data_IF_539169843632
#
_entry.id   IF_539169843632
#
_cell.length_a   1.000
_cell.length_b   1.000
_cell.length_c   1.000
_cell.angle_alpha   90.00
_cell.angle_beta   90.00
_cell.angle_gamma   90.00
#
_symmetry.space_group_name_H-M   'P 1'
#
loop_
_entity.id
_entity.type
_entity.pdbx_description
1 polymer ?
#
# COMPACT_ATOMS: atom_id res chain seq x y z
N UNK A 1 3.79 -60.94 -30.45
CA UNK A 1 2.83 -60.18 -31.36
C UNK A 1 1.95 -60.07 -29.79
N UNK A 2 1.44 -58.73 -29.32
CA UNK A 2 0.51 -57.98 -28.45
C UNK A 2 -0.89 -57.99 -29.33
N UNK A 3 -1.49 -59.00 -29.35
CA UNK A 3 -2.73 -58.82 -29.96
C UNK A 3 -3.73 -58.05 -28.72
N UNK A 4 -4.08 -56.75 -29.65
CA UNK A 4 -4.94 -56.40 -29.06
C UNK A 4 -6.41 -56.39 -29.28
N UNK A 5 -7.35 -56.39 -28.70
CA UNK A 5 -8.98 -56.63 -28.86
C UNK A 5 -9.42 -55.49 -30.16
N UNK A 6 -10.11 -55.72 -30.70
CA UNK A 6 -9.99 -54.25 -31.73
C UNK A 6 -10.64 -53.10 -30.91
N UNK A 7 -11.90 -53.44 -29.76
CA UNK A 7 -12.40 -52.09 -29.34
C UNK A 7 -11.45 -51.45 -28.71
N UNK A 8 -10.35 -52.34 -28.08
CA UNK A 8 -8.98 -51.69 -27.31
C UNK A 8 -7.93 -50.65 -28.23
N UNK A 9 -8.19 -51.05 -29.75
CA UNK A 9 -7.47 -50.71 -30.57
C UNK A 9 -8.27 -48.88 -30.95
N UNK A 10 -9.42 -49.23 -31.32
CA UNK A 10 -10.67 -48.02 -31.29
C UNK A 10 -10.31 -46.97 -30.22
N UNK A 11 -9.64 -47.34 -28.82
CA UNK A 11 -10.21 -46.69 -28.03
C UNK A 11 -8.56 -46.04 -27.92
N UNK A 12 -7.36 -46.57 -28.02
CA UNK A 12 -6.12 -46.05 -28.41
C UNK A 12 -5.90 -45.15 -29.39
N UNK A 13 -6.64 -45.12 -30.55
CA UNK A 13 -6.56 -44.11 -31.82
C UNK A 13 -7.39 -43.46 -31.36
N UNK A 14 -8.47 -43.44 -30.54
CA UNK A 14 -9.27 -42.22 -30.59
C UNK A 14 -8.11 -41.13 -29.20
N UNK A 15 -7.73 -41.95 -28.31
CA UNK A 15 -6.92 -41.42 -26.94
C UNK A 15 -5.80 -40.36 -27.76
N UNK A 16 -5.46 -41.13 -28.91
CA UNK A 16 -3.99 -40.34 -29.74
C UNK A 16 -4.75 -39.30 -30.79
N UNK A 17 -5.67 -39.21 -31.15
CA UNK A 17 -6.43 -38.53 -32.16
C UNK A 17 -7.08 -36.80 -30.95
N UNK A 18 -7.12 -37.87 -29.63
CA UNK A 18 -8.03 -36.24 -28.58
C UNK A 18 -6.47 -35.78 -28.42
N UNK A 19 -5.21 -36.20 -27.95
CA UNK A 19 -4.25 -35.60 -27.80
C UNK A 19 -3.83 -35.08 -29.16
N UNK A 20 -3.86 -35.25 -29.96
CA UNK A 20 -3.50 -34.55 -31.20
C UNK A 20 -4.36 -33.49 -31.57
N UNK A 21 -5.75 -33.03 -31.37
CA UNK A 21 -6.77 -32.15 -31.27
C UNK A 21 -6.16 -31.07 -30.01
N UNK A 22 -5.67 -31.32 -28.86
CA UNK A 22 -5.34 -30.77 -27.88
C UNK A 22 -4.16 -30.41 -28.23
N UNK A 23 -3.13 -30.83 -28.86
CA UNK A 23 -2.07 -30.35 -29.12
C UNK A 23 -1.65 -29.27 -30.75
N UNK A 24 -2.65 -29.73 -31.16
CA UNK A 24 -2.53 -28.82 -32.61
C UNK A 24 -2.84 -27.16 -32.51
N UNK A 25 -3.38 -27.02 -31.13
CA UNK A 25 -3.21 -25.28 -31.34
C UNK A 25 -2.18 -24.32 -30.62
N UNK A 26 -1.05 -25.22 -30.53
CA UNK A 26 0.50 -24.70 -29.82
C UNK A 26 1.17 -24.75 -31.36
N UNK A 27 0.89 -25.39 -32.62
CA UNK A 27 1.25 -25.51 -34.24
C UNK A 27 0.76 -24.24 -35.32
N UNK A 28 0.07 -23.36 -34.27
CA UNK A 28 -0.79 -22.76 -35.44
C UNK A 28 -0.76 -20.84 -34.93
N UNK A 29 -0.34 -19.98 -35.83
CA UNK A 29 -0.60 -18.93 -35.37
C UNK A 29 -2.00 -18.24 -34.86
N UNK A 30 -1.63 -17.43 -33.79
CA UNK A 30 -3.11 -16.75 -33.56
C UNK A 30 -4.09 -16.15 -34.40
N UNK A 31 -3.87 -15.74 -35.51
CA UNK A 31 -5.07 -15.30 -36.36
C UNK A 31 -5.49 -16.71 -37.17
N UNK A 32 -4.92 -18.04 -37.72
CA UNK A 32 -5.65 -19.29 -38.18
C UNK A 32 -6.10 -19.78 -36.60
N UNK A 33 -6.75 -19.43 -35.58
CA UNK A 33 -6.67 -20.13 -34.49
C UNK A 33 -8.26 -19.38 -34.15
N UNK A 34 -8.16 -17.83 -34.49
CA UNK A 34 -9.75 -17.11 -34.44
C UNK A 34 -10.41 -17.45 -35.69
N UNK A 35 -10.31 -18.15 -36.70
CA UNK A 35 -10.71 -18.62 -37.75
C UNK A 35 -11.66 -20.13 -37.54
N UNK A 36 -11.19 -20.71 -36.29
CA UNK A 36 -11.58 -22.03 -36.43
C UNK A 36 -12.92 -21.98 -35.53
N UNK A 37 -13.38 -22.93 -35.81
CA UNK A 37 -15.42 -23.27 -35.11
C UNK A 37 -14.65 -23.23 -33.55
N UNK A 38 -16.05 -22.68 -32.86
CA UNK A 38 -16.03 -22.94 -31.14
C UNK A 38 -15.56 -23.55 -30.49
N UNK A 39 -16.29 -25.11 -31.30
CA UNK A 39 -16.27 -25.73 -30.56
C UNK A 39 -14.71 -26.61 -30.89
N UNK A 40 -13.32 -26.02 -31.09
CA UNK A 40 -12.53 -26.45 -31.00
C UNK A 40 -11.48 -26.10 -30.09
N UNK A 41 -10.16 -26.37 -29.36
CA UNK A 41 -9.78 -25.52 -28.31
C UNK A 41 -8.87 -24.79 -29.35
N UNK A 42 -9.05 -23.36 -28.19
CA UNK A 42 -8.23 -22.52 -29.24
C UNK A 42 -7.09 -22.06 -28.08
N UNK A 43 -7.18 -22.61 -26.66
CA UNK A 43 -5.81 -21.78 -25.72
C UNK A 43 -4.80 -22.75 -25.99
N UNK A 44 -3.62 -21.57 -26.64
CA UNK A 44 -2.04 -21.89 -26.42
C UNK A 44 -2.11 -22.68 -25.06
N UNK A 45 -1.19 -23.41 -25.01
CA UNK A 45 -0.15 -23.52 -23.63
C UNK A 45 0.40 -22.71 -23.18
N UNK A 46 0.15 -21.72 -21.71
CA UNK A 46 0.86 -21.36 -21.15
C UNK A 46 2.12 -21.32 -21.17
N UNK A 47 3.36 -20.33 -21.67
CA UNK A 47 4.52 -20.41 -22.04
C UNK A 47 5.60 -19.62 -20.50
N UNK A 48 6.17 -20.18 -19.97
CA UNK A 48 7.10 -19.54 -18.37
C UNK A 48 8.04 -18.63 -19.12
N UNK A 49 7.96 -17.70 -17.94
CA UNK A 49 9.24 -16.50 -18.52
C UNK A 49 10.25 -16.87 -19.43
N UNK A 50 11.04 -18.22 -19.29
CA UNK A 50 12.19 -18.47 -20.11
C UNK A 50 11.95 -18.70 -21.50
N UNK A 51 10.70 -19.48 -21.75
CA UNK A 51 10.11 -19.30 -23.30
C UNK A 51 9.46 -18.29 -23.55
N UNK A 52 9.15 -17.14 -23.22
CA UNK A 52 8.33 -15.91 -23.33
C UNK A 52 9.00 -15.09 -23.51
N UNK A 53 10.21 -14.72 -22.61
CA UNK A 53 10.89 -13.31 -22.28
C UNK A 53 9.86 -12.68 -21.14
N UNK A 54 10.77 -11.49 -20.46
CA UNK A 54 9.33 -11.06 -19.33
C UNK A 54 10.52 -10.40 -18.52
N UNK A 55 9.81 -9.72 -17.71
CA UNK A 55 10.73 -8.70 -16.29
C UNK A 55 10.68 -9.30 -14.92
N UNK A 56 11.78 -9.75 -14.14
CA UNK A 56 11.62 -10.00 -12.73
C UNK A 56 12.32 -8.91 -11.98
N UNK A 57 11.34 -8.76 -11.27
CA UNK A 57 11.41 -7.65 -9.92
C UNK A 57 11.83 -8.23 -8.40
N UNK A 58 12.46 -7.72 -7.55
CA UNK A 58 12.46 -8.15 -6.46
C UNK A 58 12.64 -7.25 -5.81
N UNK A 59 11.00 -6.41 -5.04
CA UNK A 59 11.29 -5.53 -3.92
C UNK A 59 11.75 -5.82 -2.61
N UNK A 60 12.18 -5.04 -1.88
CA UNK A 60 11.97 -5.22 -0.49
C UNK A 60 11.20 -4.31 0.24
N UNK A 61 10.60 -4.32 1.42
CA UNK A 61 10.55 -3.35 2.50
C UNK A 61 11.46 -3.21 3.45
N UNK A 62 11.32 -1.78 3.20
CA UNK A 62 12.78 -0.69 4.36
C UNK A 62 12.17 -0.95 5.78
N UNK A 63 12.58 -1.67 6.31
CA UNK A 63 12.11 -1.74 7.85
C UNK A 63 12.41 -0.15 9.03
N UNK A 64 13.60 0.35 8.25
CA UNK A 64 14.04 1.23 9.31
C UNK A 64 12.56 2.21 9.07
N UNK A 65 11.94 2.42 7.84
CA UNK A 65 10.33 3.07 7.46
C UNK A 65 9.46 2.70 8.22
N UNK A 66 9.21 1.80 7.97
CA UNK A 66 8.35 0.65 9.65
C UNK A 66 8.32 1.13 10.58
N UNK A 67 9.90 1.64 10.97
CA UNK A 67 10.01 1.99 12.61
C UNK A 67 9.52 3.27 13.04
N UNK A 68 9.96 4.04 11.53
CA UNK A 68 10.14 5.53 11.77
C UNK A 68 8.37 6.24 12.03
N UNK A 69 7.98 5.38 11.07
CA UNK A 69 6.48 5.59 10.69
C UNK A 69 5.75 5.48 11.89
N UNK A 70 6.07 4.05 12.52
CA UNK A 70 5.26 3.58 13.89
C UNK A 70 5.51 4.68 15.00
N UNK A 71 6.95 5.24 15.37
CA UNK A 71 7.74 6.21 16.34
C UNK A 71 6.71 7.54 16.15
N UNK A 72 6.41 7.59 14.76
CA UNK A 72 5.22 9.44 15.25
C UNK A 72 4.28 8.92 15.25
N UNK A 73 3.49 7.92 14.69
CA UNK A 73 2.28 7.52 14.96
C UNK A 73 2.27 7.13 16.51
N UNK A 74 3.09 6.61 17.20
CA UNK A 74 3.21 6.17 18.95
C UNK A 74 3.50 7.60 19.10
N UNK A 75 4.11 8.32 18.60
CA UNK A 75 4.19 9.75 19.75
C UNK A 75 2.96 10.73 19.01
N UNK A 76 2.24 10.76 18.15
CA UNK A 76 1.38 11.58 17.92
C UNK A 76 0.05 11.44 18.81
N UNK A 77 0.03 9.74 18.89
CA UNK A 77 -1.14 8.93 19.81
C UNK A 77 -1.00 9.13 21.38
N UNK A 78 0.24 9.24 21.55
CA UNK A 78 0.71 9.76 22.91
C UNK A 78 0.10 10.85 23.29
N UNK A 79 0.84 11.88 22.59
CA UNK A 79 0.22 13.32 22.71
C UNK A 79 -0.92 13.77 22.48
N UNK A 80 -1.64 12.80 22.16
CA UNK A 80 -3.52 13.32 21.64
C UNK A 80 -4.44 12.88 23.12
N UNK A 81 -3.79 11.71 23.26
CA UNK A 81 -4.51 10.74 24.82
C UNK A 81 -4.29 11.55 25.88
N UNK A 82 -2.74 12.32 26.20
CA UNK A 82 -2.51 12.72 27.23
C UNK A 82 -3.35 14.47 27.01
N UNK A 83 -3.80 14.87 25.84
CA UNK A 83 -4.13 16.27 25.78
C UNK A 83 -5.46 16.23 25.90
N UNK A 84 -6.57 14.90 25.90
CA UNK A 84 -8.07 14.73 26.14
C UNK A 84 -7.93 14.32 27.54
N UNK A 85 -7.35 14.02 28.25
CA UNK A 85 -7.22 13.95 29.90
C UNK A 85 -6.59 15.18 30.46
N UNK A 86 -6.23 16.10 29.68
CA UNK A 86 -5.59 17.60 29.93
C UNK A 86 -4.42 16.92 30.77
N UNK A 87 -3.77 16.04 30.45
CA UNK A 87 -2.60 15.68 31.77
C UNK A 87 -1.05 16.24 31.22
N UNK A 88 -0.31 17.17 31.80
CA UNK A 88 0.41 17.84 31.78
C UNK A 88 1.69 17.02 31.13
N UNK A 89 2.21 16.86 30.00
CA UNK A 89 3.98 16.18 29.69
C UNK A 89 5.13 17.58 29.21
N UNK A 90 6.00 16.93 29.33
CA UNK A 90 7.09 17.59 28.89
C UNK A 90 8.24 16.37 28.61
N UNK A 91 9.26 16.98 27.38
CA UNK A 91 10.14 16.08 26.70
C UNK A 91 9.03 15.12 25.97
N UNK A 92 8.36 15.24 25.19
CA UNK A 92 7.86 13.92 24.35
C UNK A 92 9.22 13.75 23.02
N UNK A 93 9.50 13.02 22.69
CA UNK A 93 10.44 12.84 22.00
C UNK A 93 10.56 11.25 21.45
N UNK A 94 10.70 10.77 20.53
CA UNK A 94 11.25 9.36 19.80
C UNK A 94 12.49 9.65 19.46
N UNK A 95 12.91 8.08 19.58
CA UNK A 95 14.88 7.86 19.15
C UNK A 95 15.03 6.76 19.41
N UNK A 96 15.32 5.96 18.19
CA UNK A 96 15.72 5.55 17.84
C UNK A 96 14.30 3.83 17.68
N UNK A 97 14.13 3.24 18.98
CA UNK A 97 12.79 2.49 18.69
C UNK A 97 11.91 2.78 20.14
N UNK A 98 11.96 4.08 20.83
CA UNK A 98 11.53 4.27 21.94
C UNK A 98 10.96 5.95 21.72
N UNK A 99 9.96 5.90 22.30
CA UNK A 99 8.98 7.27 22.51
C UNK A 99 8.85 7.37 24.23
N UNK A 100 9.73 8.51 24.72
CA UNK A 100 9.56 8.75 25.84
C UNK A 100 8.92 10.16 26.31
N UNK A 101 8.78 10.03 27.25
CA UNK A 101 7.10 11.13 27.77
C UNK A 101 7.41 11.12 29.01
N UNK A 102 7.76 12.33 29.80
CA UNK A 102 7.51 12.91 31.11
C UNK A 102 6.63 13.64 31.82
N UNK A 103 5.94 13.17 32.35
CA UNK A 103 4.48 13.59 33.05
C UNK A 103 5.02 14.75 34.75
N UNK A 104 4.35 15.93 34.28
CA UNK A 104 4.70 16.80 35.18
C UNK A 104 4.28 16.23 36.40
N UNK A 105 3.18 16.18 36.54
CA UNK A 105 2.11 15.92 38.07
C UNK A 105 2.42 14.14 38.25
N UNK A 106 2.97 14.06 39.14
CA UNK A 106 3.61 12.55 40.20
C UNK A 106 1.60 12.14 40.27
N UNK A 107 1.00 13.08 40.89
CA UNK A 107 -0.78 12.38 41.03
C UNK A 107 -0.78 11.77 40.07
N UNK A 108 -0.95 12.41 38.74
CA UNK A 108 -1.04 12.08 37.79
C UNK A 108 -0.71 10.80 36.73
N UNK A 109 0.33 10.26 36.99
CA UNK A 109 1.24 9.42 36.50
C UNK A 109 0.51 8.22 36.61
N UNK A 110 -0.46 8.05 37.47
CA UNK A 110 -1.67 6.20 37.51
C UNK A 110 -2.50 6.77 36.21
N UNK A 111 -2.79 7.92 36.26
CA UNK A 111 -4.11 8.35 35.38
C UNK A 111 -3.26 7.99 33.86
N UNK A 112 -1.93 8.67 33.60
CA UNK A 112 -1.73 9.03 32.51
C UNK A 112 -1.28 7.22 32.21
N UNK A 113 -1.13 6.31 32.95
CA UNK A 113 -0.58 4.69 32.52
C UNK A 113 -1.92 4.08 32.12
N UNK A 114 -3.14 4.86 32.87
CA UNK A 114 -4.34 3.73 32.26
C UNK A 114 -5.01 4.46 31.24
N UNK A 115 -4.64 6.13 30.89
CA UNK A 115 -5.29 6.41 29.94
C UNK A 115 -4.09 6.23 28.32
N UNK A 116 -2.54 5.71 28.51
CA UNK A 116 -2.07 4.90 27.86
C UNK A 116 -1.87 3.61 27.69
N UNK A 117 -2.74 3.03 28.60
CA UNK A 117 -2.74 1.37 28.92
C UNK A 117 -3.23 1.01 26.72
N UNK A 118 -4.18 1.93 26.53
CA UNK A 118 -4.67 1.77 24.85
C UNK A 118 -3.44 1.24 24.11
N UNK A 119 -2.63 1.97 24.33
CA UNK A 119 -1.76 1.81 22.86
C UNK A 119 -0.40 0.33 23.46
N UNK A 120 -0.43 0.08 24.48
CA UNK A 120 0.26 -1.45 24.88
C UNK A 120 -0.80 -2.50 24.79
N UNK A 121 -2.19 -2.29 24.59
CA UNK A 121 -3.19 -3.62 24.32
C UNK A 121 -2.43 -4.39 23.26
N UNK A 122 -2.62 -5.79 23.41
CA UNK A 122 -2.37 -6.98 22.81
C UNK A 122 -2.93 -6.81 21.32
N UNK A 123 -2.17 -7.03 20.20
CA UNK A 123 -3.29 -7.30 19.36
C UNK A 123 -3.09 -8.93 18.86
N UNK A 124 -4.68 -9.08 18.67
CA UNK A 124 -4.97 -10.58 18.45
C UNK A 124 -4.34 -11.31 16.92
N UNK A 125 -3.03 -11.68 16.67
CA UNK A 125 -2.61 -12.38 15.65
C UNK A 125 -3.29 -12.97 14.45
N UNK A 126 -4.49 -13.57 14.80
CA UNK A 126 -5.26 -14.01 14.06
C UNK A 126 -6.63 -14.43 14.44
N UNK A 127 -7.62 -14.75 13.25
CA UNK A 127 -9.37 -15.12 13.49
C UNK A 127 -9.30 -16.26 14.39
N UNK A 128 -8.09 -17.09 14.81
CA UNK A 128 -8.44 -18.66 15.00
C UNK A 128 -7.58 -18.69 16.22
N UNK A 129 -7.13 -17.48 17.12
CA UNK A 129 -6.51 -17.45 18.48
C UNK A 129 -5.33 -17.98 18.62
N UNK A 130 -4.34 -17.82 17.48
CA UNK A 130 -3.13 -17.96 17.53
C UNK A 130 -2.26 -16.49 17.76
N UNK A 131 -1.77 -16.25 19.40
CA UNK A 131 -1.14 -15.52 20.43
C UNK A 131 -1.50 -14.26 19.77
N UNK A 132 -1.56 -13.44 21.30
CA UNK A 132 -1.70 -12.19 21.95
C UNK A 132 0.21 -11.05 21.76
N UNK A 133 0.45 -10.16 20.63
CA UNK A 133 1.60 -10.05 20.05
C UNK A 133 1.22 -8.26 20.75
N UNK A 134 1.98 -7.82 21.77
CA UNK A 134 2.58 -6.70 22.43
C UNK A 134 3.47 -5.75 21.16
N UNK A 135 2.38 -4.61 20.68
CA UNK A 135 3.61 -4.16 20.08
C UNK A 135 4.92 -3.22 20.51
N UNK A 136 4.01 -2.61 21.48
CA UNK A 136 4.75 -1.65 21.81
C UNK A 136 4.74 -1.99 24.14
N UNK A 137 6.13 -2.05 24.71
CA UNK A 137 5.50 -1.94 25.85
C UNK A 137 5.79 -0.58 26.50
N UNK A 138 5.21 -0.48 27.80
CA UNK A 138 5.32 0.26 28.88
C UNK A 138 6.62 0.26 29.80
N UNK A 139 8.05 1.03 29.94
CA UNK A 139 8.70 0.98 31.41
C UNK A 139 8.49 2.02 31.84
N UNK A 140 8.69 2.03 33.19
CA UNK A 140 8.70 3.40 33.75
C UNK A 140 10.61 3.32 34.28
N UNK A 141 11.16 4.04 33.85
CA UNK A 141 12.68 3.75 34.14
C UNK A 141 13.16 4.90 35.54
N UNK A 142 12.08 5.91 35.75
CA UNK A 142 11.96 6.95 36.83
C UNK A 142 10.42 7.30 37.25
N UNK A 143 10.62 7.53 38.41
CA UNK A 143 9.13 8.67 38.79
C UNK A 143 8.59 9.01 37.70
N UNK A 144 7.69 9.28 37.01
CA UNK A 144 6.68 9.78 35.99
C UNK A 144 7.61 10.17 34.82
N UNK A 145 8.77 9.31 34.39
CA UNK A 145 9.42 9.16 32.87
C UNK A 145 8.60 7.79 32.88
N UNK A 146 7.83 7.91 31.61
CA UNK A 146 6.86 7.01 30.83
C UNK A 146 7.83 6.53 29.32
N UNK A 147 8.57 5.19 29.14
CA UNK A 147 9.17 4.78 28.11
C UNK A 147 8.51 3.69 27.44
N UNK A 148 7.92 3.77 25.83
CA UNK A 148 7.46 3.26 25.02
C UNK A 148 8.77 2.51 24.45
N UNK A 149 8.82 0.98 23.99
CA UNK A 149 9.73 0.45 23.32
C UNK A 149 8.91 0.36 22.28
N UNK A 150 9.41 -0.17 20.95
CA UNK A 150 8.23 -0.91 20.09
C UNK A 150 8.92 -2.47 19.86
N UNK A 151 8.69 -3.48 20.41
CA UNK A 151 9.14 -4.94 19.64
C UNK A 151 9.23 -5.15 18.85
N UNK A 152 10.42 -6.01 18.40
CA UNK A 152 10.49 -6.67 17.79
C UNK A 152 9.85 -7.90 17.17
N UNK A 153 8.82 -8.56 17.76
CA UNK A 153 7.81 -9.24 17.48
C UNK A 153 6.62 -8.32 16.52
N UNK A 154 6.25 -6.98 17.28
CA UNK A 154 5.23 -5.62 16.56
C UNK A 154 6.12 -5.90 15.22
N UNK A 155 6.88 -5.23 15.53
CA UNK A 155 8.00 -4.55 13.70
C UNK A 155 7.93 -5.98 13.01
N UNK A 156 7.86 -6.94 13.03
CA UNK A 156 7.96 -8.06 12.57
C UNK A 156 6.40 -8.00 11.72
N UNK A 157 5.38 -8.87 12.74
CA UNK A 157 3.98 -8.58 12.43
C UNK A 157 3.38 -7.23 11.48
N UNK A 158 4.08 -6.25 11.70
CA UNK A 158 3.67 -4.83 10.91
C UNK A 158 4.45 -5.01 9.56
N UNK A 159 5.52 -5.48 9.64
CA UNK A 159 6.36 -5.48 8.08
C UNK A 159 5.49 -6.47 7.56
N UNK A 160 5.14 -7.54 7.95
CA UNK A 160 4.09 -8.42 7.40
C UNK A 160 2.77 -8.32 7.06
N UNK A 161 2.39 -7.24 7.80
CA UNK A 161 1.08 -6.47 7.07
C UNK A 161 1.66 -5.35 6.08
N UNK A 162 2.44 -4.57 6.31
CA UNK A 162 2.83 -3.83 4.69
C UNK A 162 2.90 -4.52 4.00
N UNK A 163 4.04 -5.97 3.73
CA UNK A 163 4.04 -6.92 2.68
C UNK A 163 2.66 -7.12 2.20
N UNK A 164 1.82 -7.73 2.60
CA UNK A 164 0.52 -8.40 2.35
C UNK A 164 -0.37 -6.73 1.32
N UNK A 165 -0.11 -5.81 2.29
CA UNK A 165 -0.94 -4.92 1.31
C UNK A 165 -0.03 -3.90 0.28
N UNK A 166 1.39 -4.48 0.32
CA UNK A 166 1.86 -4.10 -0.66
C UNK A 166 1.79 -4.79 -1.73
N UNK A 167 1.78 -6.19 -1.58
CA UNK A 167 1.06 -6.92 -2.78
C UNK A 167 0.13 -7.07 -3.54
N UNK A 168 -1.16 -6.27 -2.62
CA UNK A 168 -2.41 -5.50 -3.19
C UNK A 168 -2.12 -4.40 -4.54
N UNK A 169 -1.13 -3.63 -3.65
CA UNK A 169 -0.66 -2.19 -4.74
C UNK A 169 -0.32 -2.56 -5.66
N UNK A 170 1.04 -3.98 -5.63
CA UNK A 170 1.70 -3.96 -7.03
C UNK A 170 0.57 -4.62 -7.39
N UNK A 171 -0.20 -5.37 -7.33
CA UNK A 171 -1.18 -6.59 -8.19
C UNK A 171 -1.92 -5.24 -8.98
N UNK A 172 -2.49 -4.50 -8.63
CA UNK A 172 -3.19 -3.23 -8.81
C UNK A 172 -2.60 -2.17 -10.24
N UNK A 173 -1.09 -2.36 -9.88
CA UNK A 173 -0.50 -1.47 -10.58
C UNK A 173 -0.02 -2.52 -11.80
N UNK A 174 0.42 -3.73 -11.44
CA UNK A 174 0.46 -4.49 -12.54
C UNK A 174 -0.70 -4.48 -13.51
N UNK A 175 -1.68 -4.35 -12.96
CA UNK A 175 -2.54 -4.94 -13.75
C UNK A 175 -3.43 -3.47 -14.64
N UNK A 176 -2.74 -2.38 -14.33
CA UNK A 176 -3.33 -1.57 -15.19
C UNK A 176 -2.25 -1.20 -16.19
N UNK A 177 -1.10 -2.02 -16.83
CA UNK A 177 -0.31 -2.02 -17.93
C UNK A 177 -1.26 -3.62 -18.99
N UNK A 178 -2.51 -4.10 -18.39
CA UNK A 178 -2.98 -5.04 -19.20
C UNK A 178 -2.36 -6.04 -19.58
N UNK A 179 -1.19 -6.31 -18.85
CA UNK A 179 -0.38 -7.69 -19.62
C UNK A 179 -1.43 -8.99 -18.50
N UNK A 180 -1.17 -10.40 -19.45
CA UNK A 180 -2.66 -11.51 -19.32
C UNK A 180 -2.26 -12.01 -17.85
N UNK A 181 -1.38 -12.11 -17.29
CA UNK A 181 -0.84 -12.65 -15.71
C UNK A 181 0.22 -12.70 -14.79
N UNK A 182 0.43 -12.08 -14.18
CA UNK A 182 1.34 -11.18 -13.34
C UNK A 182 1.56 -12.31 -11.78
N UNK A 183 2.82 -12.95 -11.89
CA UNK A 183 3.08 -13.65 -10.67
C UNK A 183 3.27 -13.03 -9.65
N UNK A 184 3.23 -12.49 -8.26
CA UNK A 184 3.27 -11.57 -7.53
C UNK A 184 3.41 -12.17 -6.35
N UNK A 185 4.39 -12.54 -5.59
CA UNK A 185 4.12 -13.42 -4.64
C UNK A 185 5.16 -12.79 -3.33
N UNK A 186 5.02 -13.36 -2.11
CA UNK A 186 5.71 -13.20 -1.12
C UNK A 186 7.25 -13.68 -1.13
N UNK A 187 7.93 -13.50 -0.98
CA UNK A 187 9.37 -14.04 -1.01
C UNK A 187 10.29 -13.86 0.67
N UNK A 188 10.27 -14.90 1.47
CA UNK A 188 10.76 -14.87 2.78
C UNK A 188 9.79 -13.52 3.79
N UNK A 189 10.85 -12.56 4.41
CA UNK A 189 9.71 -12.09 5.42
C UNK A 189 9.37 -10.61 4.90
N UNK A 190 9.90 -9.82 4.30
CA UNK A 190 10.59 -8.69 3.85
C UNK A 190 10.54 -8.37 2.24
N UNK A 191 10.50 -9.25 1.19
CA UNK A 191 10.56 -9.46 0.17
C UNK A 191 9.39 -9.65 -0.69
N UNK A 192 8.73 -9.00 -1.75
CA UNK A 192 7.97 -9.32 -2.84
C UNK A 192 9.22 -9.32 -4.02
N UNK A 193 8.36 -10.73 -4.87
CA UNK A 193 9.12 -10.99 -6.28
C UNK A 193 7.75 -10.86 -6.83
N UNK A 194 7.79 -10.16 -7.92
CA UNK A 194 7.32 -9.55 -9.19
C UNK A 194 7.60 -9.94 -10.31
N UNK A 195 6.60 -10.80 -11.30
CA UNK A 195 6.80 -11.59 -12.80
C UNK A 195 6.18 -11.46 -13.44
N UNK A 196 6.32 -10.21 -14.91
CA UNK A 196 5.52 -10.20 -15.77
C UNK A 196 5.93 -11.06 -17.59
N UNK A 197 5.51 -11.56 -17.45
CA UNK A 197 5.49 -12.37 -18.64
C UNK A 197 5.25 -11.34 -19.77
N UNK A 198 5.73 -11.43 -21.31
CA UNK A 198 5.68 -10.87 -22.41
C UNK A 198 6.23 -9.00 -22.11
N UNK A 199 6.67 -8.45 -20.92
CA UNK A 199 7.14 -7.20 -20.85
C UNK A 199 8.52 -7.37 -20.91
N UNK A 200 8.72 -6.60 -21.90
CA UNK A 200 10.23 -6.62 -22.80
C UNK A 200 11.40 -5.70 -21.73
N UNK A 201 10.75 -4.65 -21.08
CA UNK A 201 11.67 -3.32 -20.45
C UNK A 201 11.05 -3.21 -18.97
N UNK A 202 12.24 -3.86 -18.16
CA UNK A 202 12.51 -4.17 -16.96
C UNK A 202 12.00 -2.87 -15.93
N UNK A 203 12.31 -1.65 -16.86
CA UNK A 203 12.61 -0.35 -16.41
C UNK A 203 11.81 0.39 -15.86
N UNK A 204 10.69 0.04 -17.29
CA UNK A 204 9.05 0.67 -17.35
C UNK A 204 8.18 0.03 -16.10
N UNK A 205 8.44 -1.01 -15.85
CA UNK A 205 7.91 -1.76 -14.55
C UNK A 205 8.61 -1.34 -13.20
N UNK A 206 9.90 -1.14 -13.42
CA UNK A 206 10.76 -0.73 -11.96
C UNK A 206 10.07 1.16 -11.76
N UNK A 207 9.54 1.74 -13.09
CA UNK A 207 9.34 3.21 -12.25
C UNK A 207 7.83 3.06 -12.22
N UNK A 208 6.75 2.77 -12.50
CA UNK A 208 5.61 2.26 -12.17
C UNK A 208 5.38 1.50 -10.88
N UNK A 209 6.64 1.03 -10.62
CA UNK A 209 6.71 0.43 -8.77
C UNK A 209 7.05 1.33 -8.36
N UNK A 210 8.42 1.64 -8.34
CA UNK A 210 9.22 2.70 -8.14
C UNK A 210 8.88 4.15 -7.36
N UNK A 211 7.93 4.73 -7.90
CA UNK A 211 7.22 5.77 -7.72
C UNK A 211 6.16 5.52 -6.56
N UNK A 212 6.87 5.98 -5.48
CA UNK A 212 5.84 6.63 -4.21
C UNK A 212 4.48 7.26 -4.57
N UNK A 213 3.47 6.96 -4.48
CA UNK A 213 2.63 8.05 -5.36
C UNK A 213 1.84 8.42 -3.81
N UNK A 214 2.03 8.88 -3.07
CA UNK A 214 1.83 9.33 -1.71
C UNK A 214 0.95 10.83 -2.30
N UNK A 215 -0.62 10.24 -2.26
CA UNK A 215 -1.16 11.50 -2.87
C UNK A 215 -1.73 12.16 -1.23
N UNK A 216 -2.05 13.19 -1.36
CA UNK A 216 -2.64 14.01 0.10
C UNK A 216 -3.49 15.06 -0.26
N UNK A 217 -4.42 15.06 0.12
CA UNK A 217 -5.22 16.29 0.31
C UNK A 217 -5.29 16.61 1.14
N UNK A 218 -4.90 18.52 1.18
CA UNK A 218 -4.33 19.29 2.48
C UNK A 218 -4.97 20.76 1.85
N UNK A 219 -5.30 21.65 2.97
CA UNK A 219 -5.94 22.56 3.00
C UNK A 219 -5.07 23.66 2.23
N UNK A 220 -5.10 24.73 1.58
CA UNK A 220 -4.64 26.08 1.19
C UNK A 220 -4.57 27.15 2.30
N UNK A 221 -3.76 27.10 2.96
CA UNK A 221 -3.47 28.81 4.01
C UNK A 221 -3.92 29.97 2.87
N UNK A 222 -4.70 30.57 3.21
CA UNK A 222 -4.98 31.75 2.50
C UNK A 222 -4.65 33.08 3.63
N UNK A 223 -4.55 32.83 4.98
CA UNK A 223 -4.45 33.89 5.95
C UNK A 223 -3.50 35.04 5.61
N UNK A 224 -1.95 34.18 4.85
CA UNK A 224 -0.77 34.91 4.38
C UNK A 224 -0.74 35.18 3.46
N UNK A 225 0.22 36.26 2.82
CA UNK A 225 0.35 36.34 1.36
C UNK A 225 1.58 35.49 1.09
N UNK A 226 1.34 34.87 0.14
CA UNK A 226 2.78 33.67 0.08
C UNK A 226 3.79 34.08 -0.67
N UNK A 227 3.95 35.61 -0.82
CA UNK A 227 5.62 36.60 -1.11
C UNK A 227 6.24 36.18 0.60
N UNK A 228 5.20 36.44 1.06
CA UNK A 228 5.72 36.55 2.72
C UNK A 228 6.13 35.27 3.82
N UNK A 229 5.61 34.71 3.20
CA UNK A 229 5.91 33.37 3.33
C UNK A 229 6.94 32.66 2.70
N UNK A 230 7.09 32.82 1.51
CA UNK A 230 8.52 32.49 0.88
C UNK A 230 9.61 33.43 1.26
N UNK A 231 9.34 34.69 1.50
CA UNK A 231 10.64 35.97 2.20
C UNK A 231 10.83 35.96 3.62
N UNK A 232 9.90 35.31 4.99
CA UNK A 232 9.72 34.98 5.90
C UNK A 232 9.50 33.36 6.30
N UNK A 233 9.12 33.50 7.18
CA UNK A 233 8.88 32.06 7.99
C UNK A 233 7.44 31.56 7.92
N UNK A 234 6.83 30.52 7.18
CA UNK A 234 5.90 30.30 7.50
C UNK A 234 5.40 30.05 8.85
N UNK A 235 3.91 30.49 8.73
CA UNK A 235 3.16 29.79 9.84
C UNK A 235 3.58 28.70 10.29
N UNK A 236 3.39 27.91 11.75
CA UNK A 236 3.03 26.67 12.31
C UNK A 236 2.64 26.08 11.95
N UNK A 237 2.79 25.06 11.64
CA UNK A 237 1.89 23.83 10.34
C UNK A 237 1.90 24.28 9.30
N UNK A 238 2.40 25.00 8.36
CA UNK A 238 2.51 25.30 6.82
C UNK A 238 3.82 24.90 6.26
N UNK A 239 3.40 24.70 5.32
CA UNK A 239 4.80 24.23 3.98
C UNK A 239 4.63 25.23 2.90
N UNK A 240 5.25 25.58 2.41
CA UNK A 240 5.12 26.04 0.84
C UNK A 240 5.29 25.21 0.05
N UNK A 241 4.63 24.89 -1.12
CA UNK A 241 4.53 23.70 -2.12
C UNK A 241 4.48 24.50 -3.34
N UNK A 242 5.01 24.40 -4.57
CA UNK A 242 4.69 24.70 -6.50
C UNK A 242 4.23 23.90 -6.76
N UNK A 243 3.32 24.43 -7.58
CA UNK A 243 2.43 23.40 -8.43
C UNK A 243 3.62 23.25 -9.68
N UNK A 244 3.12 22.42 -10.26
CA UNK A 244 3.98 21.56 -11.78
C UNK A 244 3.21 22.01 -12.81
N UNK A 245 2.95 23.38 -12.55
CA UNK A 245 2.41 24.26 -13.76
C UNK A 245 3.78 24.61 -14.08
N UNK A 246 3.13 25.72 -15.57
CA UNK A 246 4.60 26.51 -16.27
C UNK A 246 4.32 27.83 -16.47
N UNK A 247 4.49 28.72 -15.42
CA UNK A 247 5.36 29.30 -14.78
C UNK A 247 4.85 28.23 -12.94
N UNK A 248 5.59 27.53 -12.33
CA UNK A 248 5.49 27.32 -11.26
C UNK A 248 4.77 28.45 -10.00
N UNK A 249 3.43 27.65 -9.54
CA UNK A 249 2.68 28.74 -8.74
C UNK A 249 2.90 28.38 -7.07
N UNK A 250 3.47 29.19 -6.22
CA UNK A 250 3.53 28.40 -4.97
C UNK A 250 2.26 28.86 -4.43
N UNK A 251 2.04 27.89 -3.52
CA UNK A 251 0.96 27.55 -2.52
C UNK A 251 1.60 27.69 -1.01
N UNK A 252 0.83 28.00 -0.38
CA UNK A 252 0.79 27.57 1.48
C UNK A 252 0.29 26.75 1.44
N UNK A 253 0.75 25.87 2.24
CA UNK A 253 -0.36 24.10 2.52
C UNK A 253 -0.33 24.09 3.77
N UNK A 254 -1.79 23.23 4.69
CA UNK A 254 -1.50 22.93 6.24
C UNK A 254 -1.05 21.55 6.09
N UNK A 255 0.33 21.35 6.66
CA UNK A 255 0.63 20.29 6.81
C UNK A 255 0.03 19.26 7.32
N UNK A 256 -1.47 19.48 7.72
CA UNK A 256 -2.67 18.81 8.16
C UNK A 256 -3.18 17.77 6.84
N UNK A 257 -2.90 16.65 6.69
CA UNK A 257 -3.61 15.81 6.11
C UNK A 257 -5.03 15.25 6.57
N UNK A 258 -6.01 16.23 5.11
CA UNK A 258 -7.47 15.63 5.74
C UNK A 258 -7.30 14.16 4.85
N UNK A 259 -7.22 13.64 3.96
CA UNK A 259 -7.42 12.22 3.13
C UNK A 259 -6.68 12.31 2.58
N UNK A 260 -5.93 10.81 2.75
CA UNK A 260 -4.95 10.69 1.89
C UNK A 260 -4.99 9.68 0.67
N UNK A 261 -4.43 9.14 -0.34
CA UNK A 261 -4.76 8.11 -1.28
C UNK A 261 -5.01 6.86 -0.91
N UNK A 262 -4.69 6.59 0.30
CA UNK A 262 -4.83 5.01 0.89
C UNK A 262 -6.34 4.99 1.18
N UNK A 263 -7.42 6.44 1.27
CA UNK A 263 -8.81 6.20 1.45
C UNK A 263 -9.20 6.03 -0.31
N UNK A 264 -8.46 5.83 -1.51
CA UNK A 264 -9.02 5.79 -3.11
C UNK A 264 -9.10 4.62 -3.03
N UNK A 265 -10.42 4.09 -3.35
CA UNK A 265 -10.93 2.89 -4.15
C UNK A 265 -10.40 2.48 -5.49
N UNK A 266 -10.67 4.11 -6.71
CA UNK A 266 -10.45 3.88 -8.27
C UNK A 266 -9.88 5.37 -8.36
N UNK A 267 -9.14 5.57 -9.62
CA UNK A 267 -8.96 6.43 -10.04
C UNK A 267 -8.64 6.44 -11.48
N UNK A 268 -9.58 6.58 -12.09
CA UNK A 268 -9.18 6.47 -13.98
C UNK A 268 -9.33 7.69 -14.45
N UNK A 269 -8.62 7.59 -15.61
CA UNK A 269 -8.43 9.13 -16.43
C UNK A 269 -9.87 9.03 -17.40
N UNK A 270 -10.20 10.54 -17.32
CA UNK A 270 -11.41 10.49 -17.89
C UNK A 270 -11.72 12.03 -18.31
N UNK A 271 -12.80 12.10 -19.50
CA UNK A 271 -12.82 13.62 -20.00
C UNK A 271 -13.74 14.19 -19.07
N UNK A 272 -13.87 15.63 -19.00
CA UNK A 272 -15.10 16.55 -18.58
C UNK A 272 -16.03 16.66 -19.91
N UNK A 273 -17.24 16.14 -19.64
CA UNK A 273 -18.03 16.13 -20.47
C UNK A 273 -18.83 17.59 -20.94
N UNK A 274 -18.21 18.53 -20.41
CA UNK A 274 -18.70 20.11 -20.70
C UNK A 274 -17.25 20.81 -21.32
N UNK A 275 -15.61 20.40 -20.76
CA UNK A 275 -15.09 21.15 -21.06
C UNK A 275 -14.23 20.15 -22.57
N UNK A 276 -14.51 19.10 -22.33
CA UNK A 276 -13.76 17.92 -22.98
C UNK A 276 -12.42 17.88 -22.96
N UNK A 277 -11.80 18.26 -21.55
CA UNK A 277 -10.26 18.04 -21.07
C UNK A 277 -10.16 16.85 -20.72
N UNK A 278 -9.05 16.35 -20.60
CA UNK A 278 -8.56 15.33 -19.70
C UNK A 278 -8.23 15.56 -17.91
N UNK A 279 -9.17 14.68 -17.07
CA UNK A 279 -9.55 14.84 -16.04
C UNK A 279 -8.89 13.75 -15.24
N UNK A 280 -8.74 13.65 -14.00
CA UNK A 280 -8.53 12.66 -13.58
C UNK A 280 -9.95 11.98 -12.01
N UNK A 281 -10.99 11.60 -12.71
CA UNK A 281 -11.92 10.92 -11.70
C UNK A 281 -11.60 10.22 -10.99
N UNK A 282 -11.77 10.15 -9.43
CA UNK A 282 -11.27 9.29 -8.25
C UNK A 282 -12.67 8.80 -7.36
N UNK A 283 -12.71 8.11 -6.86
CA UNK A 283 -13.89 7.41 -5.69
C UNK A 283 -12.77 6.96 -4.62
N UNK A 284 -13.59 7.60 -3.45
CA UNK A 284 -12.90 7.46 -2.19
C UNK A 284 -14.13 6.33 -1.58
N UNK A 285 -13.14 5.35 -0.38
CA UNK A 285 -13.89 4.72 0.25
C UNK A 285 -14.66 5.44 1.43
N UNK A 286 -15.68 4.38 2.52
CA UNK A 286 -16.92 5.58 3.18
C UNK A 286 -15.70 6.04 4.26
N UNK A 287 -14.90 6.18 4.60
CA UNK A 287 -13.80 6.54 5.49
C UNK A 287 -13.51 7.75 5.10
N UNK A 288 -12.94 7.79 3.86
CA UNK A 288 -12.35 9.00 3.33
C UNK A 288 -13.31 9.82 2.63
N UNK A 289 -14.54 9.58 2.24
CA UNK A 289 -15.99 10.07 1.73
C UNK A 289 -16.37 11.06 2.82
N UNK A 290 -16.32 10.41 4.35
CA UNK A 290 -17.21 10.92 5.60
C UNK A 290 -15.96 12.30 5.95
N UNK A 291 -14.70 11.65 5.87
CA UNK A 291 -13.74 13.20 5.94
C UNK A 291 -13.72 13.91 5.26
N UNK A 292 -13.42 13.77 3.66
CA UNK A 292 -13.60 14.60 2.87
C UNK A 292 -15.13 15.27 3.11
N UNK A 293 -16.04 15.05 3.17
CA UNK A 293 -17.50 15.54 2.95
C UNK A 293 -17.47 16.19 3.90
N UNK A 294 -16.90 16.26 5.47
CA UNK A 294 -16.98 17.02 6.43
C UNK A 294 -15.94 18.33 6.18
N UNK A 295 -14.47 18.14 5.77
CA UNK A 295 -14.13 18.97 5.20
C UNK A 295 -14.38 20.01 4.16
N UNK A 296 -15.06 19.20 3.25
CA UNK A 296 -15.70 20.24 2.11
C UNK A 296 -16.82 20.84 2.76
N UNK A 297 -17.54 20.38 3.73
CA UNK A 297 -19.16 21.44 3.62
C UNK A 297 -18.32 22.34 4.72
N UNK A 298 -17.65 22.71 5.67
CA UNK A 298 -16.83 23.49 6.43
C UNK A 298 -16.13 25.09 5.41
N UNK A 299 -15.85 24.47 4.05
CA UNK A 299 -14.97 25.03 3.61
C UNK A 299 -15.35 25.38 2.22
N UNK A 300 -16.85 25.57 2.00
CA UNK A 300 -17.18 25.52 0.35
C UNK A 300 -17.65 27.19 0.12
#
# INVERSE_FOLDING_TARGET
MLYFTRWKTILIWLSVIAGLLFAAPNLVNQSALDALPDWMPKQKMTLGLDLQGGSHILLQIERADIVKDRLEATRDEVRRLLREESIGYTGLSGSGRTVQVRIRDAQQVTLAKETLASLTEPISSGLFGGGTISEVTLEEPEPGLLRFTLTEEGLDYRTSAALTQSIEVVSRRVNELGTTEPVIQRQGDDRILVQVPGLDDPQRLKDILGQTAKLTFQMVDQTVPVQEAIEGRPPAGTTVMYSNDDPPVPYVIEDRVIVSGENLVDAQPTFDQRTSEPVVSFRFDTKGAQRFGQATQQNV
#
